data_IF_199299248670
#
_entry.id   IF_199299248670
#
_cell.length_a   1.000
_cell.length_b   1.000
_cell.length_c   1.000
_cell.angle_alpha   90.00
_cell.angle_beta   90.00
_cell.angle_gamma   90.00
#
_symmetry.space_group_name_H-M   'P 1'
#
loop_
_entity.id
_entity.type
_entity.pdbx_description
1 polymer ?
#
# COMPACT_ATOMS: atom_id res chain seq x y z
N UNK A 1 -36.49 11.23 8.03
CA UNK A 1 -35.85 11.52 6.55
C UNK A 1 -34.26 12.00 6.64
N UNK A 2 -33.44 11.43 6.99
CA UNK A 2 -32.10 12.03 6.85
C UNK A 2 -31.29 11.28 5.05
N UNK A 3 -30.64 12.71 5.01
CA UNK A 3 -30.35 13.12 3.54
C UNK A 3 -29.35 12.52 2.92
N UNK A 4 -29.65 11.82 1.95
CA UNK A 4 -28.57 10.54 0.98
C UNK A 4 -27.28 10.73 0.87
N UNK A 5 -26.88 12.83 0.89
CA UNK A 5 -26.26 13.40 -0.27
C UNK A 5 -24.39 13.81 0.17
N UNK A 6 -24.51 13.82 1.56
CA UNK A 6 -23.25 14.37 2.09
C UNK A 6 -21.91 13.72 1.81
N UNK A 7 -21.76 12.77 1.34
CA UNK A 7 -20.18 11.93 1.13
C UNK A 7 -19.80 12.65 -0.11
N UNK A 8 -19.81 13.65 -0.90
CA UNK A 8 -20.00 13.72 -2.16
C UNK A 8 -19.64 15.55 -1.83
N UNK A 9 -19.83 15.99 -0.90
CA UNK A 9 -19.47 17.96 -1.07
C UNK A 9 -18.11 17.93 -0.41
N UNK A 10 -17.44 17.22 -0.66
CA UNK A 10 -16.33 17.69 0.41
C UNK A 10 -14.55 17.69 -0.55
N UNK A 11 -15.47 17.43 -2.34
CA UNK A 11 -14.39 17.37 -3.37
C UNK A 11 -14.73 18.03 -4.46
N UNK A 12 -15.41 18.62 -4.66
CA UNK A 12 -15.60 19.69 -5.80
C UNK A 12 -15.00 21.03 -5.70
N UNK A 13 -14.40 21.57 -6.15
CA UNK A 13 -13.98 22.49 -6.97
C UNK A 13 -12.37 23.08 -7.04
N UNK A 14 -11.69 22.64 -8.63
CA UNK A 14 -11.04 23.58 -9.23
C UNK A 14 -10.73 22.77 -10.24
N UNK A 15 -11.21 22.70 -11.68
CA UNK A 15 -10.50 22.56 -12.71
C UNK A 15 -11.84 23.12 -13.92
N UNK A 16 -10.65 24.40 -14.66
CA UNK A 16 -11.33 24.23 -16.16
C UNK A 16 -10.25 25.41 -16.50
N UNK A 17 -9.31 25.30 -17.23
CA UNK A 17 -8.68 25.50 -18.60
C UNK A 17 -8.36 24.92 -19.69
N UNK A 18 -8.07 25.09 -20.69
CA UNK A 18 -8.44 24.04 -21.92
C UNK A 18 -6.49 23.67 -22.15
N UNK A 19 -6.85 22.28 -23.08
CA UNK A 19 -5.23 21.66 -23.45
C UNK A 19 -4.97 22.87 -24.55
N UNK A 20 -3.17 22.59 -24.61
CA UNK A 20 -2.77 23.36 -25.94
C UNK A 20 -1.39 22.54 -25.38
N UNK A 21 -1.35 21.32 -26.46
CA UNK A 21 -0.18 20.77 -26.99
C UNK A 21 0.88 21.83 -27.13
N UNK A 22 1.87 21.67 -26.33
CA UNK A 22 3.29 22.22 -26.71
C UNK A 22 4.36 21.05 -26.00
N UNK A 23 5.42 20.40 -26.70
CA UNK A 23 6.16 19.91 -26.57
C UNK A 23 7.55 20.95 -25.99
N UNK A 24 7.79 20.89 -24.63
CA UNK A 24 8.18 21.59 -23.95
C UNK A 24 9.39 20.30 -23.28
N UNK A 25 10.61 20.43 -23.83
CA UNK A 25 11.51 19.31 -23.24
C UNK A 25 11.47 19.94 -21.61
N UNK A 26 11.24 19.22 -20.50
CA UNK A 26 11.42 19.26 -19.70
C UNK A 26 12.71 19.42 -18.87
N UNK A 27 13.53 20.51 -18.97
CA UNK A 27 14.80 21.15 -18.13
C UNK A 27 14.99 20.68 -16.86
N UNK A 28 15.09 19.36 -17.01
CA UNK A 28 15.81 18.97 -15.43
C UNK A 28 16.67 20.11 -14.60
N UNK A 29 15.85 21.06 -14.31
CA UNK A 29 16.54 22.01 -13.35
C UNK A 29 16.63 21.88 -11.69
N UNK A 30 17.65 21.10 -11.54
CA UNK A 30 17.88 20.59 -9.90
C UNK A 30 17.53 21.66 -9.18
N UNK A 31 16.60 22.31 -8.81
CA UNK A 31 15.63 22.96 -7.63
C UNK A 31 15.70 21.63 -6.47
N UNK A 32 16.51 21.42 -5.84
CA UNK A 32 16.35 21.68 -4.24
C UNK A 32 15.74 22.23 -3.36
N UNK A 33 14.24 22.53 -3.91
CA UNK A 33 13.57 23.02 -2.88
C UNK A 33 13.53 22.81 -1.27
N UNK A 34 14.14 23.96 -0.98
CA UNK A 34 14.32 24.30 0.26
C UNK A 34 13.57 24.70 1.08
N UNK A 35 12.38 23.56 0.80
CA UNK A 35 11.32 23.70 2.39
C UNK A 35 11.78 24.28 3.67
N UNK A 36 11.74 25.02 4.14
CA UNK A 36 12.06 25.57 5.06
C UNK A 36 11.60 24.75 6.47
N UNK A 37 9.97 23.94 6.15
CA UNK A 37 10.12 23.11 7.46
C UNK A 37 10.52 21.51 7.00
N UNK A 38 11.19 21.46 6.11
CA UNK A 38 12.06 20.44 5.93
C UNK A 38 13.65 20.46 6.57
N UNK A 39 13.87 21.60 6.46
CA UNK A 39 15.36 22.00 6.33
C UNK A 39 14.99 21.70 8.16
N UNK A 40 13.78 22.92 8.84
CA UNK A 40 13.75 22.56 10.12
C UNK A 40 13.91 21.10 10.76
N UNK A 41 12.83 20.40 10.25
CA UNK A 41 13.06 18.89 10.88
C UNK A 41 13.96 18.42 10.59
N UNK A 42 15.02 18.51 9.86
CA UNK A 42 16.53 18.14 9.86
C UNK A 42 17.41 18.52 11.15
N UNK A 43 17.21 19.85 11.37
CA UNK A 43 17.75 20.38 12.23
C UNK A 43 17.23 20.00 13.61
N UNK A 44 16.23 19.25 13.53
CA UNK A 44 16.21 18.69 14.62
C UNK A 44 14.70 18.90 15.54
N UNK A 45 13.83 20.36 14.88
CA UNK A 45 12.59 20.94 15.39
C UNK A 45 11.54 19.68 15.19
N UNK A 46 10.68 19.63 16.27
CA UNK A 46 9.71 19.24 16.55
C UNK A 46 8.43 19.66 17.16
N UNK A 47 7.40 20.11 16.77
CA UNK A 47 5.84 20.49 17.11
C UNK A 47 5.40 21.39 15.74
N UNK A 48 4.29 22.12 16.22
CA UNK A 48 3.78 22.87 15.65
C UNK A 48 4.71 24.00 14.72
N UNK A 49 4.86 23.86 13.65
CA UNK A 49 5.53 25.48 12.63
C UNK A 49 4.58 25.76 11.41
N UNK A 50 4.74 26.67 10.99
CA UNK A 50 4.21 28.24 10.19
C UNK A 50 3.22 27.41 9.02
N UNK A 51 1.95 28.04 9.40
CA UNK A 51 0.85 26.92 7.53
C UNK A 51 0.46 26.06 8.83
N UNK A 52 0.12 25.73 9.52
CA UNK A 52 -0.57 24.73 10.28
C UNK A 52 -0.09 23.17 9.84
N UNK A 53 1.20 23.62 10.16
CA UNK A 53 2.10 22.03 9.49
C UNK A 53 2.35 21.38 10.78
N UNK A 54 2.66 20.42 11.28
CA UNK A 54 3.12 19.72 12.57
C UNK A 54 4.50 19.04 11.85
N UNK A 55 5.39 19.14 12.49
CA UNK A 55 6.59 18.57 12.20
C UNK A 55 7.18 17.07 13.08
N UNK A 56 7.14 16.11 12.39
CA UNK A 56 7.50 14.99 13.50
C UNK A 56 8.43 14.24 13.08
N UNK A 57 9.92 13.90 13.41
CA UNK A 57 10.72 13.46 13.08
C UNK A 57 10.60 11.51 13.58
N UNK A 58 11.02 10.58 13.08
CA UNK A 58 11.64 9.01 13.08
C UNK A 58 12.68 9.12 14.15
N UNK A 59 12.26 8.81 15.26
CA UNK A 59 13.04 8.54 16.59
C UNK A 59 13.07 7.29 17.45
N UNK A 60 13.36 6.73 18.59
CA UNK A 60 13.18 6.50 19.11
C UNK A 60 12.02 6.55 20.22
N UNK A 61 12.02 7.98 20.54
CA UNK A 61 10.45 8.51 21.35
C UNK A 61 9.50 8.35 20.47
N UNK A 62 9.16 8.61 19.16
CA UNK A 62 8.00 8.98 18.55
C UNK A 62 7.29 7.74 17.96
N UNK A 63 8.59 6.97 17.42
CA UNK A 63 8.36 5.41 16.90
C UNK A 63 8.18 4.22 17.84
N UNK A 64 7.50 3.24 17.46
CA UNK A 64 7.01 1.86 17.49
C UNK A 64 7.30 0.85 17.41
N UNK A 65 7.61 -0.23 17.48
CA UNK A 65 8.55 -1.28 16.29
C UNK A 65 7.65 -2.67 16.97
N UNK A 66 6.63 -2.66 15.56
CA UNK A 66 5.93 -3.95 15.14
C UNK A 66 4.55 -3.89 16.03
N UNK A 67 4.29 -2.86 16.78
CA UNK A 67 3.35 -2.66 17.68
C UNK A 67 2.46 -1.64 17.55
N UNK A 68 0.83 -1.47 17.23
CA UNK A 68 0.07 -0.33 17.55
C UNK A 68 -0.48 -0.70 19.32
N UNK A 69 -0.45 0.35 20.10
CA UNK A 69 -0.89 0.32 20.94
C UNK A 69 -1.69 1.80 21.99
N UNK A 70 -2.98 1.53 22.18
CA UNK A 70 -3.92 2.63 22.79
C UNK A 70 -3.52 3.43 23.74
N UNK A 71 -2.58 2.94 24.01
CA UNK A 71 -2.40 3.50 25.33
C UNK A 71 -1.25 4.33 25.48
N UNK A 72 -0.55 4.29 23.83
CA UNK A 72 0.23 5.30 23.46
C UNK A 72 0.22 6.23 23.74
N UNK A 73 1.00 7.35 24.61
CA UNK A 73 0.79 8.93 24.72
C UNK A 73 1.05 9.35 23.10
N UNK A 74 -0.13 10.24 22.71
CA UNK A 74 0.22 10.86 21.61
C UNK A 74 1.34 11.88 21.25
N UNK A 75 2.15 11.53 20.26
CA UNK A 75 3.31 12.20 19.74
C UNK A 75 3.06 13.82 19.33
N UNK A 76 2.16 13.71 18.68
CA UNK A 76 1.85 14.84 18.27
C UNK A 76 0.54 15.13 18.16
N UNK A 77 -0.37 16.42 18.43
CA UNK A 77 -1.37 16.98 18.16
C UNK A 77 -1.77 17.36 17.55
N UNK A 78 -2.65 17.35 16.42
CA UNK A 78 -3.09 18.06 15.01
C UNK A 78 -4.90 18.52 15.00
N UNK A 79 -5.00 19.30 14.47
CA UNK A 79 -6.50 19.87 14.22
C UNK A 79 -7.12 19.20 13.03
N UNK A 80 -8.49 18.87 13.00
CA UNK A 80 -8.80 18.74 11.01
C UNK A 80 -8.35 19.65 10.35
N UNK A 81 -7.53 19.14 9.34
CA UNK A 81 -7.14 20.67 8.03
C UNK A 81 -6.09 20.44 8.12
N UNK A 82 -5.31 20.59 9.52
CA UNK A 82 -3.76 20.42 9.24
C UNK A 82 -3.05 19.66 9.18
N UNK A 83 -1.66 20.01 8.39
CA UNK A 83 -1.09 18.78 7.98
C UNK A 83 0.07 18.27 8.65
N UNK A 84 0.83 17.13 8.64
CA UNK A 84 1.90 16.78 9.37
C UNK A 84 2.60 15.87 8.50
N UNK A 85 4.19 16.43 8.26
CA UNK A 85 5.15 15.81 8.03
C UNK A 85 5.69 15.06 8.80
N UNK A 86 5.98 13.29 8.36
CA UNK A 86 6.30 12.33 9.34
C UNK A 86 7.82 12.32 8.77
N UNK A 87 8.59 11.69 9.76
CA UNK A 87 9.73 10.47 9.05
C UNK A 87 9.25 9.48 9.55
N UNK A 88 9.90 8.31 8.84
CA UNK A 88 9.84 6.76 9.04
C UNK A 88 10.89 6.28 9.18
N UNK A 89 11.18 5.25 9.89
CA UNK A 89 12.32 4.13 10.34
C UNK A 89 12.56 3.23 9.36
N UNK A 90 13.54 2.63 9.13
CA UNK A 90 13.86 1.22 8.58
C UNK A 90 13.50 0.22 9.28
N UNK A 91 13.09 -0.58 8.98
CA UNK A 91 12.86 -2.09 9.49
C UNK A 91 13.42 -2.09 10.84
N UNK A 92 12.63 -2.67 12.27
CA UNK A 92 13.09 -3.31 13.09
C UNK A 92 14.20 -1.92 14.02
N UNK A 93 13.68 -0.79 13.45
CA UNK A 93 14.09 0.42 14.33
C UNK A 93 15.42 0.66 13.79
N UNK A 94 15.80 1.01 12.29
CA UNK A 94 16.71 0.71 11.69
C UNK A 94 17.77 -0.02 12.15
N UNK A 95 17.69 -1.50 12.22
CA UNK A 95 18.39 -2.78 12.39
C UNK A 95 18.55 -3.01 11.12
N UNK A 96 17.89 -3.07 10.12
CA UNK A 96 17.80 -3.21 8.67
C UNK A 96 18.21 -2.53 7.64
N UNK A 97 19.58 -2.33 7.67
CA UNK A 97 20.00 -0.99 6.89
C UNK A 97 20.88 -2.32 5.84
N UNK A 98 21.15 -1.44 4.60
CA UNK A 98 22.26 -1.79 3.58
C UNK A 98 23.21 -2.34 3.88
N UNK A 99 23.61 -3.84 3.62
CA UNK A 99 25.07 -4.59 3.96
C UNK A 99 24.45 -5.21 5.55
N UNK A 100 23.34 -5.24 6.05
CA UNK A 100 22.80 -5.91 6.80
C UNK A 100 22.73 -7.69 6.38
N UNK A 101 23.55 -8.59 6.98
CA UNK A 101 23.22 -9.94 6.13
C UNK A 101 21.85 -10.47 6.91
N UNK A 102 21.45 -11.50 6.37
CA UNK A 102 20.71 -12.24 6.29
C UNK A 102 20.15 -13.30 7.68
N UNK A 103 21.46 -13.63 8.54
CA UNK A 103 21.59 -13.79 9.44
C UNK A 103 21.14 -13.35 10.57
N UNK A 104 20.78 -11.83 10.11
CA UNK A 104 21.42 -10.94 11.26
C UNK A 104 19.70 -10.73 11.58
N UNK A 105 18.90 -10.87 9.85
CA UNK A 105 17.60 -9.88 10.16
C UNK A 105 16.81 -11.43 10.31
N UNK A 106 17.08 -12.59 10.08
CA UNK A 106 16.74 -13.87 10.96
C UNK A 106 16.67 -13.90 11.83
N UNK A 107 17.62 -13.45 13.11
CA UNK A 107 17.98 -13.45 14.16
C UNK A 107 17.06 -12.35 14.81
N UNK A 108 16.96 -11.38 14.05
CA UNK A 108 15.85 -9.87 14.67
C UNK A 108 14.59 -10.48 14.47
N UNK A 109 14.18 -11.42 13.69
CA UNK A 109 12.85 -11.79 13.64
C UNK A 109 12.55 -12.75 14.82
N UNK A 110 13.62 -13.78 14.90
CA UNK A 110 12.96 -15.06 15.89
C UNK A 110 12.99 -14.01 17.34
N UNK A 111 14.17 -13.48 17.74
CA UNK A 111 14.28 -13.10 19.29
C UNK A 111 13.18 -11.87 19.44
N UNK A 112 12.44 -11.69 18.22
CA UNK A 112 11.39 -10.78 18.59
C UNK A 112 10.09 -11.11 17.81
N UNK A 113 9.66 -12.43 18.91
CA UNK A 113 7.99 -13.35 18.40
C UNK A 113 6.94 -12.00 18.59
N UNK A 114 6.28 -12.39 17.69
CA UNK A 114 4.76 -12.06 17.97
C UNK A 114 4.86 -10.40 16.90
N UNK A 115 5.96 -9.46 16.89
CA UNK A 115 5.79 -8.85 16.17
C UNK A 115 6.36 -8.93 15.04
N UNK A 116 5.76 -7.62 13.95
CA UNK A 116 6.32 -7.77 12.30
C UNK A 116 7.47 -6.80 12.44
N UNK A 117 8.41 -6.85 10.98
CA UNK A 117 9.62 -6.02 11.23
C UNK A 117 9.28 -4.44 11.53
N UNK A 118 8.33 -4.25 11.47
CA UNK A 118 7.50 -2.67 11.08
C UNK A 118 7.86 -2.00 12.00
N UNK A 119 8.00 -0.46 11.72
CA UNK A 119 8.33 0.87 12.82
C UNK A 119 7.14 1.53 11.97
N UNK A 120 6.64 2.18 13.13
CA UNK A 120 5.34 3.12 13.05
C UNK A 120 5.93 4.48 13.51
N UNK A 121 5.82 5.19 12.86
CA UNK A 121 5.49 6.95 13.58
C UNK A 121 4.31 7.41 14.53
N UNK A 122 4.71 8.06 15.36
CA UNK A 122 3.10 8.07 15.53
C UNK A 122 2.96 7.49 17.43
N UNK A 123 1.44 7.55 18.30
CA UNK A 123 0.51 7.82 17.02
C UNK A 123 0.00 9.72 17.02
N UNK A 124 -0.17 9.94 16.05
CA UNK A 124 -1.03 11.29 15.98
C UNK A 124 -2.33 11.57 16.80
N UNK A 125 -2.89 12.80 17.39
CA UNK A 125 -3.86 12.60 17.93
C UNK A 125 -4.19 13.49 17.14
N UNK A 126 -5.69 13.75 16.85
CA UNK A 126 -6.45 14.52 15.82
C UNK A 126 -7.63 15.27 16.54
N UNK A 127 -7.41 16.89 16.78
CA UNK A 127 -9.09 17.02 17.47
C UNK A 127 -10.28 16.99 17.23
N UNK A 128 -10.95 16.71 17.59
CA UNK A 128 -12.36 16.45 17.62
C UNK A 128 -13.01 15.12 17.01
N UNK A 129 -12.02 14.37 16.19
CA UNK A 129 -12.32 13.05 15.78
C UNK A 129 -12.44 11.97 16.88
N UNK A 130 -14.01 11.59 16.74
CA UNK A 130 -15.05 10.31 17.51
C UNK A 130 -14.74 9.26 16.88
N UNK A 131 -14.94 7.84 17.93
CA UNK A 131 -16.00 6.90 17.31
C UNK A 131 -17.09 7.37 16.29
N UNK A 132 -16.90 6.60 15.03
CA UNK A 132 -18.17 6.56 14.22
C UNK A 132 -17.85 7.61 13.44
N UNK A 133 -16.73 8.77 13.52
CA UNK A 133 -16.29 9.29 12.10
C UNK A 133 -15.60 8.72 11.56
N UNK A 134 -15.45 9.38 9.97
CA UNK A 134 -14.05 8.93 9.34
C UNK A 134 -12.50 10.16 9.41
N UNK A 135 -11.66 9.68 9.13
CA UNK A 135 -10.33 10.21 8.74
C UNK A 135 -10.08 10.26 6.97
N UNK A 136 -10.00 11.57 6.81
CA UNK A 136 -9.74 11.81 5.21
C UNK A 136 -8.31 12.03 5.85
N UNK A 137 -7.27 11.24 4.66
CA UNK A 137 -6.14 11.40 5.07
C UNK A 137 -5.50 11.60 3.73
N UNK A 138 -5.21 13.25 3.58
CA UNK A 138 -4.33 13.26 2.15
C UNK A 138 -2.86 12.91 2.18
N UNK A 139 -2.13 12.08 0.98
CA UNK A 139 -0.90 12.01 1.20
C UNK A 139 -0.53 13.13 -0.39
N UNK A 140 0.34 13.64 0.34
CA UNK A 140 0.39 15.32 -0.54
C UNK A 140 1.82 15.23 -0.65
N UNK A 141 2.66 14.11 -0.16
CA UNK A 141 4.08 13.80 -0.69
C UNK A 141 4.89 13.13 -0.24
N UNK A 142 5.47 11.99 -0.77
CA UNK A 142 6.52 11.33 -0.44
C UNK A 142 7.93 11.56 -0.79
N UNK A 143 8.87 11.53 0.15
CA UNK A 143 10.41 11.56 -0.42
C UNK A 143 10.96 10.12 1.00
N UNK A 144 11.08 8.84 -0.35
CA UNK A 144 12.13 8.01 -0.12
C UNK A 144 13.24 8.22 0.21
N UNK A 145 14.11 7.63 1.31
CA UNK A 145 15.32 7.40 1.50
C UNK A 145 15.79 6.56 0.23
N UNK A 146 17.11 6.74 -0.06
CA UNK A 146 17.57 6.36 -1.32
C UNK A 146 18.51 5.26 -1.34
N UNK A 147 17.73 4.17 -0.81
CA UNK A 147 18.24 2.75 -0.34
C UNK A 147 17.10 1.84 0.18
N UNK A 148 16.82 0.84 0.30
CA UNK A 148 15.78 -0.17 0.53
C UNK A 148 16.29 -2.13 0.51
N UNK A 149 15.79 -2.38 1.32
CA UNK A 149 15.77 -4.11 1.06
C UNK A 149 14.71 -4.63 1.20
N UNK A 150 14.71 -6.06 0.88
CA UNK A 150 13.98 -6.82 0.12
C UNK A 150 14.78 -8.08 0.69
N UNK A 151 13.93 -9.10 1.36
CA UNK A 151 14.32 -10.27 2.30
C UNK A 151 13.49 -11.37 1.77
N UNK A 152 14.24 -12.28 1.88
CA UNK A 152 13.68 -14.08 1.87
C UNK A 152 14.16 -14.72 3.01
N UNK A 153 13.38 -15.01 4.15
CA UNK A 153 13.50 -15.50 5.58
C UNK A 153 13.44 -17.10 4.83
N UNK A 154 14.67 -17.99 6.19
CA UNK A 154 14.25 -19.23 6.17
C UNK A 154 13.23 -19.72 6.08
N UNK A 155 12.96 -21.16 5.03
CA UNK A 155 11.76 -21.72 5.20
C UNK A 155 11.05 -22.26 6.29
N UNK A 156 11.98 -22.78 7.35
CA UNK A 156 11.62 -23.25 8.84
C UNK A 156 10.77 -21.99 9.57
N UNK A 157 10.95 -20.68 9.32
CA UNK A 157 10.21 -19.95 9.66
C UNK A 157 8.82 -19.67 9.00
N UNK A 158 8.09 -20.77 7.53
CA UNK A 158 7.38 -20.47 7.16
C UNK A 158 6.42 -19.70 6.94
N UNK A 159 7.34 -18.45 6.51
CA UNK A 159 6.84 -17.20 6.25
C UNK A 159 7.29 -16.87 4.57
N UNK A 160 6.31 -15.57 4.36
CA UNK A 160 6.19 -15.72 2.93
C UNK A 160 4.90 -16.81 2.12
N UNK A 161 4.83 -16.45 0.67
CA UNK A 161 3.52 -17.35 0.18
C UNK A 161 3.93 -18.93 -0.18
N UNK A 162 5.49 -19.01 -0.11
CA UNK A 162 6.05 -20.29 -0.51
C UNK A 162 7.08 -20.75 0.15
N UNK A 163 7.21 -20.62 1.65
CA UNK A 163 8.28 -21.14 1.97
C UNK A 163 9.03 -22.37 1.84
N UNK A 164 8.45 -23.18 1.67
CA UNK A 164 8.72 -24.90 1.55
C UNK A 164 9.45 -25.19 0.10
N UNK A 165 8.99 -24.17 -1.05
CA UNK A 165 9.61 -24.03 -2.29
C UNK A 165 10.53 -23.24 -2.37
N UNK A 166 10.97 -22.11 -1.57
CA UNK A 166 12.08 -20.91 -1.78
C UNK A 166 12.57 -21.30 -0.57
N UNK A 167 13.34 -22.08 0.46
CA UNK A 167 13.41 -22.29 1.47
C UNK A 167 14.91 -21.34 1.52
N UNK A 168 15.49 -21.25 0.97
CA UNK A 168 17.32 -20.32 0.89
C UNK A 168 16.73 -18.83 1.30
N UNK A 169 17.52 -18.38 2.21
CA UNK A 169 17.40 -16.93 2.92
C UNK A 169 18.16 -16.39 2.06
N UNK A 170 17.79 -15.38 1.62
CA UNK A 170 18.60 -14.18 1.04
C UNK A 170 18.19 -12.44 1.58
N UNK A 171 18.62 -11.82 1.35
CA UNK A 171 19.08 -10.06 1.53
C UNK A 171 19.14 -9.96 0.30
N UNK A 172 18.91 -8.57 -0.72
CA UNK A 172 19.05 -7.60 -1.14
C UNK A 172 19.03 -6.62 -1.01
N UNK A 173 20.17 -5.90 -1.31
CA UNK A 173 20.02 -4.15 -0.76
C UNK A 173 19.78 -3.63 -2.56
N UNK A 174 19.06 -2.28 -1.95
CA UNK A 174 19.03 -1.33 -3.41
C UNK A 174 19.31 -0.14 -2.75
N UNK A 175 19.95 0.57 -3.98
CA UNK A 175 19.79 1.74 -4.43
C UNK A 175 18.96 2.74 -5.25
N UNK A 176 18.28 3.24 -4.75
CA UNK A 176 17.29 4.08 -5.70
C UNK A 176 17.88 4.72 -6.60
N UNK A 177 17.69 5.33 -7.72
CA UNK A 177 17.70 6.30 -8.31
C UNK A 177 16.70 7.07 -8.69
N UNK A 178 16.12 8.28 -7.62
CA UNK A 178 15.23 9.45 -7.46
C UNK A 178 15.41 9.77 -8.92
N UNK A 179 16.42 10.16 -9.28
CA UNK A 179 16.59 10.77 -10.40
C UNK A 179 15.88 10.30 -11.87
N UNK A 180 15.68 9.25 -11.84
CA UNK A 180 15.19 8.15 -13.05
C UNK A 180 14.17 7.42 -12.86
N UNK A 181 13.87 7.41 -11.67
CA UNK A 181 12.39 6.95 -10.91
C UNK A 181 12.74 5.26 -10.85
N UNK A 182 13.93 4.62 -10.82
CA UNK A 182 13.70 3.16 -10.88
C UNK A 182 15.21 2.94 -9.97
N UNK A 183 15.03 1.50 -9.46
CA UNK A 183 15.95 1.18 -9.14
C UNK A 183 16.45 -0.70 -9.85
N UNK A 184 18.23 -0.89 -9.48
CA UNK A 184 18.31 -2.19 -10.32
C UNK A 184 18.11 -2.90 -9.37
N UNK A 185 17.63 -4.27 -9.83
CA UNK A 185 17.45 -5.72 -9.39
C UNK A 185 18.14 -6.62 -9.33
N UNK A 186 18.92 -6.48 -10.79
CA UNK A 186 20.22 -7.28 -11.18
C UNK A 186 20.25 -6.26 -12.02
N UNK A 187 21.35 -6.85 -12.70
CA UNK A 187 22.41 -6.16 -14.00
C UNK A 187 21.60 -6.53 -15.09
N UNK A 188 20.30 -5.15 -15.79
CA UNK A 188 19.68 -5.33 -16.80
C UNK A 188 18.00 -5.54 -16.46
N UNK A 189 17.82 -5.40 -15.52
CA UNK A 189 16.32 -5.58 -14.75
C UNK A 189 16.20 -4.41 -13.49
N UNK A 190 15.35 -3.53 -13.77
CA UNK A 190 15.15 -2.23 -13.55
C UNK A 190 13.43 -2.46 -13.22
N UNK A 191 12.99 -2.04 -11.72
CA UNK A 191 11.83 -2.02 -11.42
C UNK A 191 11.58 -0.16 -11.07
N UNK A 192 10.24 0.22 -11.48
CA UNK A 192 10.38 1.10 -11.09
C UNK A 192 9.95 1.71 -9.78
N UNK A 193 10.56 2.85 -8.95
CA UNK A 193 10.16 3.16 -7.92
C UNK A 193 9.40 4.14 -7.76
N UNK A 194 7.93 3.62 -7.02
CA UNK A 194 6.50 3.97 -6.79
C UNK A 194 6.55 3.94 -5.52
N UNK A 195 7.06 4.90 -4.63
CA UNK A 195 6.81 4.91 -3.34
C UNK A 195 5.63 4.89 -2.29
N UNK A 196 5.14 4.43 -1.76
CA UNK A 196 3.68 4.79 -0.35
C UNK A 196 3.76 3.75 0.80
N UNK A 197 2.94 4.59 1.97
CA UNK A 197 3.42 3.89 3.17
C UNK A 197 2.52 2.38 3.14
N UNK A 198 3.24 1.03 3.33
CA UNK A 198 2.54 -0.10 3.96
C UNK A 198 1.71 -0.17 4.96
N UNK A 199 1.78 1.36 5.91
CA UNK A 199 1.37 1.21 7.09
C UNK A 199 0.91 2.51 7.35
N UNK A 200 -0.80 2.92 6.97
CA UNK A 200 -1.44 3.97 7.59
C UNK A 200 -2.72 3.09 8.45
N UNK A 201 -2.81 3.76 9.65
CA UNK A 201 -3.95 3.16 10.45
C UNK A 201 -4.14 3.89 11.75
N UNK A 202 -5.20 3.58 11.77
CA UNK A 202 -5.79 4.02 13.46
C UNK A 202 -5.53 3.14 14.62
N UNK A 203 -5.90 3.64 15.87
CA UNK A 203 -6.11 2.65 16.97
C UNK A 203 -7.47 2.42 16.66
N UNK A 204 -7.38 0.63 16.96
CA UNK A 204 -8.50 -0.42 17.28
C UNK A 204 -9.62 0.14 18.08
N UNK A 205 -10.81 -0.39 18.36
CA UNK A 205 -12.00 0.17 18.81
C UNK A 205 -11.90 -0.90 20.17
N UNK A 206 -10.74 -1.96 20.16
CA UNK A 206 -10.79 -2.63 21.60
C UNK A 206 -9.36 -2.01 22.15
N UNK A 207 -9.04 -1.64 23.33
CA UNK A 207 -8.00 -1.24 23.95
C UNK A 207 -7.26 -2.25 24.08
N UNK A 208 -5.84 -2.06 23.90
CA UNK A 208 -5.00 -3.25 24.11
C UNK A 208 -3.62 -2.97 23.03
N UNK A 209 -2.92 -3.97 22.98
CA UNK A 209 -1.47 -3.85 22.18
C UNK A 209 -1.71 -4.90 21.08
N UNK A 210 -1.50 -4.67 19.77
CA UNK A 210 -1.76 -5.46 18.90
C UNK A 210 -0.83 -5.62 17.78
N UNK A 211 -0.06 -6.12 17.04
CA UNK A 211 0.63 -6.79 16.20
C UNK A 211 0.73 -5.87 14.80
N UNK A 212 1.56 -5.15 14.43
CA UNK A 212 1.50 -4.03 13.31
C UNK A 212 1.28 -4.90 11.42
N UNK A 213 1.28 -6.85 12.03
CA UNK A 213 0.95 -7.59 10.67
C UNK A 213 -0.21 -7.34 10.57
N UNK A 214 -1.49 -7.53 11.15
CA UNK A 214 -2.24 -8.10 10.01
C UNK A 214 -3.21 -6.52 9.57
N UNK A 215 -3.24 -6.04 8.94
CA UNK A 215 -4.51 -4.83 8.49
C UNK A 215 -5.77 -5.07 9.10
N UNK A 216 -6.78 -4.12 9.04
CA UNK A 216 -8.06 -4.18 9.58
C UNK A 216 -9.02 -3.25 8.83
N UNK A 217 -10.25 -3.24 9.87
CA UNK A 217 -11.07 -1.79 9.55
C UNK A 217 -10.51 -0.41 9.69
N UNK A 218 -9.34 -0.70 11.13
CA UNK A 218 -8.59 0.90 11.04
C UNK A 218 -7.54 1.01 9.82
N UNK A 219 -7.67 0.41 9.08
CA UNK A 219 -6.66 0.43 8.05
C UNK A 219 -5.23 -0.41 8.59
N UNK A 220 -3.81 -0.28 9.04
CA UNK A 220 -2.34 -0.86 9.51
C UNK A 220 -2.24 -1.31 7.97
N UNK A 221 -1.26 -2.61 7.98
CA UNK A 221 -0.43 -3.09 7.09
C UNK A 221 -1.30 -3.18 5.51
N UNK A 222 -1.82 -2.57 5.29
CA UNK A 222 -2.71 -2.60 3.87
C UNK A 222 -1.40 -3.18 2.79
N UNK A 223 -0.73 -2.76 2.72
CA UNK A 223 0.27 -2.92 1.64
C UNK A 223 -0.11 -2.84 -0.27
N UNK A 224 -0.94 -1.72 0.27
CA UNK A 224 -1.57 -1.11 -1.18
C UNK A 224 -1.19 0.21 -2.18
N UNK A 225 0.06 -1.13 -2.95
CA UNK A 225 0.65 -0.21 -3.58
C UNK A 225 -0.06 0.84 -4.22
N UNK A 226 -1.11 1.37 -4.64
CA UNK A 226 -1.90 2.51 -4.81
C UNK A 226 -2.33 3.35 -4.31
N UNK A 227 -1.53 3.55 -2.84
CA UNK A 227 -1.42 4.84 -1.54
C UNK A 227 -0.46 5.28 -2.15
N UNK A 228 -0.29 5.93 -2.72
CA UNK A 228 1.00 6.90 -3.67
C UNK A 228 0.46 8.05 -3.11
N UNK A 229 1.88 9.53 -3.71
CA UNK A 229 1.27 11.03 -3.79
C UNK A 229 0.33 11.07 -5.09
N UNK A 230 -0.58 11.77 -3.72
CA UNK A 230 -1.66 12.58 -4.25
C UNK A 230 -3.18 11.92 -4.33
N UNK A 231 -2.62 10.70 -3.69
CA UNK A 231 -4.06 9.92 -2.95
C UNK A 231 -4.49 10.11 -1.82
N UNK A 232 -5.79 9.82 -1.67
CA UNK A 232 -6.52 10.13 -0.43
C UNK A 232 -6.87 8.61 0.55
N UNK A 233 -6.73 8.57 1.73
CA UNK A 233 -7.15 6.82 2.27
C UNK A 233 -8.15 7.86 3.29
N UNK A 234 -9.06 6.80 3.21
CA UNK A 234 -10.56 7.04 4.01
C UNK A 234 -10.74 6.30 5.24
N UNK A 235 -10.49 6.72 6.70
CA UNK A 235 -10.40 5.39 7.73
C UNK A 235 -11.33 5.67 8.34
N UNK A 236 -12.32 4.49 9.10
CA UNK A 236 -12.95 4.97 10.10
C UNK A 236 -12.29 4.81 11.35
N UNK A 237 -13.35 5.92 12.02
CA UNK A 237 -12.50 6.00 13.43
C UNK A 237 -13.16 5.66 14.94
N UNK A 238 -12.24 5.08 15.29
CA UNK A 238 -12.88 3.67 16.55
C UNK A 238 -12.59 4.45 18.00
N UNK A 239 -11.93 5.29 18.05
CA UNK A 239 -11.44 6.13 19.31
C UNK A 239 -11.65 7.72 19.34
N UNK A 240 -11.61 8.30 20.89
CA UNK A 240 -10.99 9.57 20.73
C UNK A 240 -9.76 10.07 20.11
N UNK A 241 -9.78 10.79 19.06
CA UNK A 241 -8.67 11.60 18.33
C UNK A 241 -8.11 10.40 17.50
N UNK A 242 -8.63 9.40 16.97
CA UNK A 242 -8.50 8.38 16.63
C UNK A 242 -7.48 7.73 16.81
N UNK A 243 -6.17 8.25 17.25
CA UNK A 243 -4.62 7.80 16.99
C UNK A 243 -3.60 7.46 15.93
N UNK A 244 -3.44 7.90 14.99
CA UNK A 244 -2.76 7.68 13.75
C UNK A 244 -1.56 7.56 13.58
N UNK A 245 -1.40 5.90 12.77
CA UNK A 245 0.15 5.42 12.58
C UNK A 245 0.68 5.61 11.55
N UNK A 246 1.64 5.80 11.20
CA UNK A 246 2.20 5.31 9.63
C UNK A 246 3.80 5.03 10.18
N UNK A 247 3.88 4.06 9.01
CA UNK A 247 5.39 3.16 8.58
C UNK A 247 5.39 2.59 7.42
N UNK A 248 5.96 1.42 7.66
CA UNK A 248 6.31 0.36 6.56
C UNK A 248 6.53 0.60 4.73
N UNK A 249 7.61 1.52 5.33
CA UNK A 249 7.89 2.36 4.15
C UNK A 249 8.35 1.71 2.81
N UNK A 250 7.66 1.24 1.60
CA UNK A 250 8.22 0.56 0.48
C UNK A 250 8.32 1.60 -0.48
N UNK A 251 9.29 1.00 -1.40
CA UNK A 251 9.94 2.09 -2.75
C UNK A 251 9.17 1.15 -3.78
N UNK A 252 9.25 -0.20 -3.85
CA UNK A 252 8.68 -0.79 -4.76
C UNK A 252 8.18 -2.27 -4.01
N UNK A 253 6.78 -2.11 -4.66
CA UNK A 253 6.29 -3.82 -4.33
C UNK A 253 5.00 -4.36 -5.79
N UNK A 254 4.76 -5.46 -5.77
CA UNK A 254 3.75 -6.09 -6.76
C UNK A 254 2.65 -5.99 -6.08
N UNK A 255 1.87 -6.47 -6.84
CA UNK A 255 0.30 -6.80 -6.37
C UNK A 255 0.48 -8.60 -5.73
N UNK A 256 0.29 -8.49 -4.00
CA UNK A 256 0.96 -9.94 -4.22
C UNK A 256 1.50 -9.67 -2.79
N UNK A 257 2.73 -9.14 -2.71
CA UNK A 257 3.92 -9.13 -2.16
C UNK A 257 4.54 -10.31 -1.85
N UNK A 258 4.65 -11.33 -3.00
CA UNK A 258 4.51 -12.99 -2.48
C UNK A 258 5.81 -13.55 -1.34
N UNK A 259 7.05 -12.66 -1.68
CA UNK A 259 7.78 -12.63 -0.98
C UNK A 259 8.12 -12.24 0.51
N UNK A 260 6.45 -12.30 0.91
CA UNK A 260 6.88 -11.25 2.37
C UNK A 260 6.69 -10.37 2.74
N UNK A 261 8.11 -9.40 1.63
CA UNK A 261 8.06 -8.12 1.65
C UNK A 261 8.67 -7.61 0.28
N UNK A 262 8.28 -6.19 0.70
CA UNK A 262 8.70 -5.37 -0.85
C UNK A 262 10.17 -5.01 -0.99
N UNK A 263 10.04 -3.98 -1.24
CA UNK A 263 12.00 -3.08 -1.30
C UNK A 263 11.80 -1.97 0.12
N UNK A 264 11.50 -2.84 0.93
CA UNK A 264 11.50 -1.75 2.27
C UNK A 264 12.52 -0.58 2.27
N UNK A 265 11.82 0.42 2.51
CA UNK A 265 12.59 1.44 2.95
C UNK A 265 11.97 2.60 3.52
N UNK A 266 12.48 3.53 4.09
CA UNK A 266 11.92 4.27 4.98
C UNK A 266 11.89 6.17 4.32
N UNK A 267 11.12 6.38 4.88
CA UNK A 267 10.86 8.44 4.20
C UNK A 267 11.61 9.59 4.65
N UNK A 268 12.43 10.20 4.38
CA UNK A 268 12.89 11.53 4.51
C UNK A 268 11.60 12.72 4.90
N UNK A 269 10.72 12.42 4.25
CA UNK A 269 9.13 12.86 4.40
C UNK A 269 8.15 12.06 4.18
N UNK A 270 7.28 12.11 4.65
CA UNK A 270 5.88 11.56 4.66
C UNK A 270 4.71 12.85 4.87
N UNK A 271 4.40 13.66 3.71
CA UNK A 271 3.26 14.81 3.97
C UNK A 271 1.66 14.06 4.04
N UNK A 272 1.47 14.78 5.01
CA UNK A 272 -0.18 13.71 5.36
C UNK A 272 -1.24 15.17 5.55
N UNK A 273 -2.06 15.64 4.68
CA UNK A 273 -3.33 16.41 5.55
C UNK A 273 -4.60 15.35 6.23
N UNK A 274 -4.77 16.27 7.61
CA UNK A 274 -5.77 15.11 7.77
C UNK A 274 -7.20 16.27 8.18
N UNK A 275 -8.03 15.32 7.76
CA UNK A 275 -9.60 16.12 7.81
C UNK A 275 -10.71 15.26 8.74
N UNK A 276 -11.26 15.46 9.50
CA UNK A 276 -12.11 14.32 10.20
C UNK A 276 -13.52 14.75 9.16
N UNK A 277 -14.27 14.08 8.92
CA UNK A 277 -15.55 13.56 8.57
C UNK A 277 -16.75 13.24 9.14
N UNK A 278 -17.37 14.32 9.74
CA UNK A 278 -18.60 14.07 10.86
C UNK A 278 -19.76 13.70 9.89
N UNK A 279 -20.07 12.52 10.56
CA UNK A 279 -21.90 12.31 10.42
C UNK A 279 -21.71 11.01 8.97
N UNK A 280 -20.38 10.31 8.96
CA UNK A 280 -20.15 9.32 7.96
C UNK A 280 -19.60 8.38 8.03
N UNK A 281 -19.77 7.28 8.16
CA UNK A 281 -19.20 5.80 8.93
C UNK A 281 -18.69 5.20 7.54
N UNK A 282 -17.61 4.26 7.69
CA UNK A 282 -17.08 3.21 6.96
C UNK A 282 -16.81 2.19 7.56
N UNK A 283 -16.91 0.70 7.10
CA UNK A 283 -16.98 -0.28 7.79
C UNK A 283 -15.26 -0.58 7.52
N UNK A 284 -14.71 -0.59 6.18
CA UNK A 284 -13.36 -0.36 5.72
C UNK A 284 -12.89 0.75 5.27
N UNK A 285 -11.13 0.88 5.19
CA UNK A 285 -10.94 2.10 4.85
C UNK A 285 -11.28 1.84 2.79
N UNK A 286 -11.00 3.33 2.40
CA UNK A 286 -11.71 3.72 1.20
C UNK A 286 -10.43 4.24 0.77
N UNK A 287 -9.73 4.10 -0.53
CA UNK A 287 -8.84 4.91 -1.07
C UNK A 287 -9.41 5.91 -2.79
N UNK A 288 -8.91 6.57 -2.69
CA UNK A 288 -9.02 7.69 -4.02
C UNK A 288 -7.91 8.63 -4.04
N UNK A 289 -7.68 7.80 -5.71
CA UNK A 289 -6.59 8.64 -6.04
C UNK A 289 -7.28 9.68 -7.17
N UNK A 290 -6.43 10.23 -8.21
CA UNK A 290 -6.95 11.37 -9.02
C UNK A 290 -7.78 10.86 -10.16
N UNK A 291 -7.61 9.27 -10.50
CA UNK A 291 -8.62 8.90 -11.44
C UNK A 291 -9.57 7.52 -11.13
N UNK A 292 -9.23 6.98 -10.30
CA UNK A 292 -9.77 5.74 -9.26
C UNK A 292 -10.54 6.07 -8.15
N UNK A 293 -11.57 5.36 -7.75
CA UNK A 293 -11.77 5.17 -6.21
C UNK A 293 -11.62 3.61 -6.15
N UNK A 294 -11.14 3.20 -4.77
CA UNK A 294 -10.98 2.10 -4.50
C UNK A 294 -11.66 1.62 -2.98
N UNK A 295 -12.65 0.54 -2.95
CA UNK A 295 -12.82 -0.39 -2.12
C UNK A 295 -11.72 -1.73 -1.97
N UNK A 296 -11.68 -1.96 -0.32
CA UNK A 296 -11.01 -3.02 0.21
C UNK A 296 -11.83 -4.41 0.52
N UNK A 297 -11.24 -5.29 1.09
CA UNK A 297 -11.55 -6.47 1.38
C UNK A 297 -10.56 -7.13 1.97
N UNK A 298 -10.23 -7.72 3.53
CA UNK A 298 -9.21 -8.45 3.48
C UNK A 298 -10.18 -9.75 4.50
N UNK A 299 -9.60 -10.46 4.48
CA UNK A 299 -9.73 -12.01 5.17
C UNK A 299 -8.91 -13.09 5.26
N UNK A 300 -8.81 -13.99 6.26
CA UNK A 300 -7.59 -14.85 6.15
C UNK A 300 -7.54 -15.95 5.06
N UNK A 301 -9.18 -16.22 4.69
CA UNK A 301 -9.84 -16.83 3.25
C UNK A 301 -9.87 -15.66 1.92
N UNK A 302 -9.05 -15.87 0.84
CA UNK A 302 -9.11 -15.01 0.04
C UNK A 302 -10.67 -14.66 -0.71
N UNK A 303 -11.22 -16.37 -0.33
CA UNK A 303 -12.42 -16.24 -1.40
C UNK A 303 -13.74 -15.18 -0.29
N UNK A 304 -13.18 -15.30 1.09
CA UNK A 304 -14.37 -13.89 1.83
C UNK A 304 -13.79 -12.88 2.12
N UNK A 305 -12.34 -12.67 1.40
CA UNK A 305 -12.01 -11.63 1.03
C UNK A 305 -12.33 -10.46 0.08
N UNK A 306 -12.76 -11.49 -1.43
CA UNK A 306 -13.32 -10.84 -2.38
C UNK A 306 -14.72 -10.45 -2.21
N UNK A 307 -15.39 -11.37 -1.44
CA UNK A 307 -16.75 -11.66 -1.00
C UNK A 307 -16.95 -9.78 -0.04
N UNK A 308 -15.58 -9.07 0.28
CA UNK A 308 -16.10 -8.15 1.48
C UNK A 308 -15.75 -7.30 0.60
N UNK A 309 -14.68 -6.94 -0.33
CA UNK A 309 -14.58 -5.90 -1.44
C UNK A 309 -15.95 -5.91 -2.28
N UNK A 310 -16.55 -6.86 -2.68
CA UNK A 310 -17.48 -7.03 -3.62
C UNK A 310 -18.74 -6.01 -2.68
N UNK A 311 -18.73 -6.55 -1.35
CA UNK A 311 -19.87 -5.60 -1.06
C UNK A 311 -19.59 -4.17 -0.67
N UNK A 312 -18.40 -3.63 -0.52
CA UNK A 312 -18.05 -2.87 -0.24
C UNK A 312 -18.31 -1.99 -1.39
N UNK A 313 -17.80 -2.32 -2.54
CA UNK A 313 -18.18 -2.19 -3.72
C UNK A 313 -19.31 -1.51 -4.04
N UNK A 314 -20.16 -2.70 -3.82
CA UNK A 314 -21.95 -2.42 -4.38
C UNK A 314 -22.33 -1.04 -3.44
N UNK A 315 -22.05 -1.32 -1.68
CA UNK A 315 -22.38 0.02 -1.17
C UNK A 315 -21.70 1.21 -1.63
N UNK A 316 -20.78 0.90 -2.00
CA UNK A 316 -20.26 2.59 -2.68
C UNK A 316 -20.74 3.07 -3.75
N UNK A 317 -20.89 1.99 -4.95
CA UNK A 317 -21.79 2.42 -5.87
C UNK A 317 -22.95 3.10 -5.54
N UNK A 318 -23.95 2.35 -5.00
CA UNK A 318 -24.97 2.81 -4.11
C UNK A 318 -25.44 4.02 -4.02
N UNK A 319 -24.08 4.46 -2.71
CA UNK A 319 -23.71 5.85 -2.10
C UNK A 319 -23.28 6.85 -3.39
N UNK A 320 -22.14 6.82 -4.04
CA UNK A 320 -21.61 7.44 -5.16
C UNK A 320 -22.51 7.68 -6.33
N UNK A 321 -23.49 6.70 -6.86
CA UNK A 321 -23.76 7.23 -8.18
C UNK A 321 -25.27 6.41 -7.98
N UNK A 322 -25.64 6.05 -6.91
CA UNK A 322 -27.19 6.09 -6.59
C UNK A 322 -27.56 4.71 -7.28
N UNK A 323 -26.69 3.81 -7.87
CA UNK A 323 -27.07 2.72 -8.83
C UNK A 323 -27.97 1.01 -7.95
N UNK A 324 -28.92 0.89 -8.18
CA UNK A 324 -29.60 -0.31 -7.16
C UNK A 324 -28.42 -1.07 -7.51
N UNK A 325 -28.77 -2.33 -6.53
CA UNK A 325 -27.73 -3.57 -6.51
C UNK A 325 -27.19 -4.32 -7.64
N UNK A 326 -27.84 -4.47 -8.44
CA UNK A 326 -28.04 -5.45 -9.43
C UNK A 326 -27.23 -4.09 -11.37
N UNK A 327 -27.54 -2.68 -10.91
CA UNK A 327 -26.55 -1.90 -11.61
C UNK A 327 -25.38 -1.94 -11.07
N UNK A 328 -24.96 -2.12 -9.56
CA UNK A 328 -24.25 -1.62 -9.27
C UNK A 328 -23.32 -2.86 -9.75
N UNK A 329 -23.69 -4.43 -9.30
CA UNK A 329 -22.80 -5.34 -9.92
C UNK A 329 -22.54 -5.26 -11.38
N UNK A 330 -23.42 -5.03 -12.59
CA UNK A 330 -23.19 -4.94 -13.41
C UNK A 330 -22.15 -3.46 -14.10
N UNK A 331 -21.66 -2.24 -13.19
CA UNK A 331 -20.87 -1.43 -13.27
C UNK A 331 -19.74 -2.09 -12.69
N UNK A 332 -19.94 -2.35 -11.57
CA UNK A 332 -18.40 -3.48 -11.15
C UNK A 332 -17.85 -4.42 -12.33
N UNK A 333 -18.80 -5.03 -13.27
CA UNK A 333 -18.01 -6.22 -13.90
C UNK A 333 -17.80 -5.45 -15.36
N UNK A 334 -18.38 -4.29 -15.45
CA UNK A 334 -18.04 -3.72 -16.58
C UNK A 334 -16.81 -2.54 -16.67
N UNK A 335 -16.22 -2.23 -15.33
CA UNK A 335 -15.52 -1.28 -14.67
C UNK A 335 -14.44 -1.57 -13.58
N UNK A 336 -14.86 -2.73 -12.75
CA UNK A 336 -13.85 -2.84 -11.49
C UNK A 336 -12.70 -3.49 -12.55
N UNK A 337 -11.75 -3.04 -12.17
CA UNK A 337 -10.42 -3.47 -12.10
C UNK A 337 -9.98 -3.79 -10.48
N UNK A 338 -10.00 -5.16 -10.37
CA UNK A 338 -9.64 -5.95 -9.10
C UNK A 338 -8.85 -6.97 -9.08
N UNK A 339 -8.03 -6.20 -8.10
CA UNK A 339 -6.55 -6.51 -8.02
C UNK A 339 -6.08 -7.34 -6.16
N UNK A 340 -4.86 -7.89 -6.20
CA UNK A 340 -4.23 -8.70 -4.82
C UNK A 340 -3.51 -8.04 -4.21
N UNK A 341 -3.76 -6.83 -2.96
CA UNK A 341 -2.56 -6.27 -2.70
C UNK A 341 -1.47 -6.58 -1.82
N UNK A 342 -1.97 -8.24 -1.00
CA UNK A 342 -1.11 -8.83 -0.35
C UNK A 342 -1.35 -10.62 -0.17
N UNK A 343 -0.59 -11.22 0.12
CA UNK A 343 -0.84 -12.70 0.44
C UNK A 343 -0.30 -12.96 1.49
N UNK A 344 0.28 -12.43 2.22
CA UNK A 344 1.66 -12.22 3.62
C UNK A 344 1.10 -12.02 4.95
N UNK A 345 0.63 -11.56 5.31
CA UNK A 345 0.01 -10.17 6.32
C UNK A 345 -0.89 -11.25 6.98
N UNK A 346 -0.92 -12.49 7.35
CA UNK A 346 -1.75 -13.26 8.12
C UNK A 346 -3.14 -13.22 7.09
N UNK A 347 -3.51 -12.41 6.84
CA UNK A 347 -5.01 -12.16 6.01
C UNK A 347 -4.29 -11.61 4.82
N UNK A 348 -5.81 -11.69 3.56
CA UNK A 348 -5.26 -11.34 2.46
C UNK A 348 -6.26 -10.31 2.11
N UNK A 349 -5.06 -9.31 1.26
CA UNK A 349 -6.13 -8.00 0.31
C UNK A 349 -6.17 -8.24 -0.44
N UNK A 350 -7.85 -7.88 -0.89
CA UNK A 350 -8.08 -7.55 -2.31
C UNK A 350 -8.43 -6.51 -2.34
N UNK A 351 -8.44 -4.98 -3.67
CA UNK A 351 -8.71 -3.99 -4.37
C UNK A 351 -9.48 -4.35 -5.18
N UNK A 352 -10.87 -3.23 -5.28
CA UNK A 352 -11.76 -2.96 -6.66
C UNK A 352 -11.31 -1.23 -6.81
N UNK A 353 -10.61 -1.46 -8.30
CA UNK A 353 -10.28 0.11 -8.67
C UNK A 353 -11.68 0.21 -9.66
N UNK A 354 -12.55 1.72 -9.08
CA UNK A 354 -13.77 2.08 -10.13
C UNK A 354 -12.83 3.41 -10.73
N UNK A 355 -13.48 3.49 -12.17
CA UNK A 355 -12.48 4.59 -12.93
C UNK A 355 -13.98 5.86 -12.26
N UNK A 356 -13.22 6.89 -12.27
CA UNK A 356 -13.91 8.12 -12.11
C UNK A 356 -14.63 9.07 -12.66
N UNK A 357 -14.30 9.02 -13.79
CA UNK A 357 -14.77 9.77 -15.26
C UNK A 357 -15.09 8.51 -15.84
N UNK A 358 -15.87 9.00 -17.08
CA UNK A 358 -16.33 7.38 -18.06
C UNK A 358 -15.40 7.38 -19.11
N UNK A 359 -15.23 5.51 -18.61
CA UNK A 359 -14.11 4.82 -19.46
C UNK A 359 -15.05 3.92 -20.33
N UNK A 360 -14.38 3.44 -21.03
CA UNK A 360 -14.61 2.06 -22.05
C UNK A 360 -14.67 1.36 -20.95
N UNK A 361 -15.52 0.14 -21.47
CA UNK A 361 -15.51 -1.05 -20.70
C UNK A 361 -14.71 -1.95 -20.50
N UNK A 362 -13.81 -2.23 -19.62
CA UNK A 362 -12.59 -3.11 -19.38
C UNK A 362 -12.65 -4.53 -20.33
N UNK A 363 -11.55 -4.54 -20.73
CA UNK A 363 -11.28 -5.63 -21.79
C UNK A 363 -11.33 -7.02 -20.68
N UNK A 364 -11.21 -8.20 -20.97
CA UNK A 364 -10.96 -9.46 -20.44
C UNK A 364 -9.40 -9.63 -20.45
N UNK A 365 -9.17 -10.02 -19.01
CA UNK A 365 -7.65 -10.11 -18.73
C UNK A 365 -6.97 -10.58 -19.68
N UNK A 366 -6.09 -10.79 -20.07
CA UNK A 366 -4.96 -11.63 -20.80
C UNK A 366 -4.92 -13.11 -20.44
N UNK A 367 -5.24 -14.34 -21.53
CA UNK A 367 -4.84 -15.72 -20.58
C UNK A 367 -3.57 -16.22 -21.22
N UNK A 368 -2.51 -15.34 -22.09
CA UNK A 368 -1.63 -15.55 -22.61
C UNK A 368 -0.41 -14.13 -22.93
N UNK A 369 0.49 -14.49 -23.12
CA UNK A 369 1.27 -13.58 -23.31
C UNK A 369 0.88 -12.22 -24.32
N UNK A 370 1.44 -10.73 -23.57
CA UNK A 370 0.82 -9.98 -24.94
C UNK A 370 2.45 -9.10 -25.16
N UNK A 371 2.81 -7.98 -25.40
CA UNK A 371 3.84 -7.68 -26.27
C UNK A 371 4.27 -6.40 -25.02
N UNK A 372 3.35 -6.88 -23.86
CA UNK A 372 3.34 -5.73 -22.60
C UNK A 372 3.97 -6.55 -21.60
N UNK A 373 3.46 -7.97 -21.60
CA UNK A 373 3.23 -8.49 -20.30
C UNK A 373 3.68 -10.32 -20.81
N UNK A 374 4.21 -10.14 -19.82
CA UNK A 374 4.29 -12.49 -19.40
C UNK A 374 3.21 -12.36 -18.44
N UNK A 375 2.24 -13.33 -18.98
CA UNK A 375 1.09 -13.63 -18.68
C UNK A 375 0.95 -15.20 -17.99
N UNK A 376 0.53 -15.35 -16.98
CA UNK A 376 0.17 -16.69 -16.35
C UNK A 376 -1.49 -16.45 -15.77
N UNK A 377 -2.15 -17.77 -15.64
CA UNK A 377 -3.39 -17.62 -15.56
C UNK A 377 -3.95 -18.46 -14.66
N UNK A 378 -4.79 -18.63 -13.62
CA UNK A 378 -5.51 -19.92 -13.11
C UNK A 378 -7.03 -19.39 -12.66
N UNK A 379 -7.65 -20.74 -12.61
CA UNK A 379 -8.87 -20.97 -12.33
C UNK A 379 -8.89 -21.87 -11.02
N UNK A 380 -10.04 -21.34 -10.34
CA UNK A 380 -10.40 -22.31 -8.97
C UNK A 380 -11.34 -21.92 -8.17
N UNK A 381 -11.69 -22.57 -7.80
CA UNK A 381 -12.93 -22.65 -6.49
C UNK A 381 -12.52 -21.64 -5.18
N UNK A 382 -11.42 -22.11 -4.73
CA UNK A 382 -10.34 -21.23 -3.78
C UNK A 382 -9.78 -20.55 -4.79
N UNK A 383 -9.69 -19.64 -4.59
CA UNK A 383 -9.35 -18.27 -4.85
C UNK A 383 -7.37 -17.97 -4.52
N UNK A 384 -6.94 -18.68 -3.28
CA UNK A 384 -5.57 -18.40 -3.13
C UNK A 384 -5.28 -20.25 -3.86
N UNK A 385 -5.79 -21.08 -4.02
CA UNK A 385 -5.45 -22.02 -4.88
C UNK A 385 -5.18 -21.78 -6.39
N UNK A 386 -6.18 -20.85 -6.99
CA UNK A 386 -5.85 -19.89 -8.26
C UNK A 386 -4.43 -18.85 -8.16
N UNK A 387 -4.46 -18.24 -7.26
CA UNK A 387 -3.14 -17.14 -6.65
C UNK A 387 -1.81 -18.39 -6.94
N UNK A 388 -1.95 -18.77 -6.16
CA UNK A 388 -0.57 -20.04 -5.90
C UNK A 388 0.04 -20.57 -7.54
N UNK A 389 -1.32 -21.59 -8.13
CA UNK A 389 -0.95 -22.07 -9.09
C UNK A 389 -0.70 -21.03 -10.13
N UNK A 390 -1.24 -19.73 -10.19
CA UNK A 390 -0.97 -18.48 -11.52
C UNK A 390 0.18 -18.01 -10.83
N UNK A 391 1.10 -18.01 -10.04
CA UNK A 391 2.25 -17.19 -9.13
C UNK A 391 3.38 -18.26 -9.37
N UNK A 392 2.98 -19.50 -9.54
CA UNK A 392 3.81 -20.11 -9.18
C UNK A 392 4.48 -20.69 -11.06
N UNK A 393 3.88 -20.92 -11.40
CA UNK A 393 3.71 -20.88 -13.12
C UNK A 393 4.28 -20.16 -13.99
N UNK A 394 4.10 -18.53 -13.48
CA UNK A 394 5.07 -17.35 -13.73
C UNK A 394 6.35 -17.13 -12.82
N UNK A 395 6.94 -17.84 -11.92
CA UNK A 395 7.80 -17.53 -11.49
C UNK A 395 9.00 -18.86 -12.20
N UNK A 396 8.12 -20.25 -12.06
CA UNK A 396 9.25 -20.95 -13.06
C UNK A 396 9.36 -20.67 -14.13
N UNK A 397 8.27 -20.14 -15.22
CA UNK A 397 8.15 -19.64 -16.73
C UNK A 397 9.69 -18.64 -16.25
N UNK A 398 9.56 -17.13 -15.33
CA UNK A 398 10.52 -16.32 -15.34
C UNK A 398 11.91 -16.95 -14.91
N UNK A 399 11.86 -18.01 -14.42
CA UNK A 399 13.58 -18.68 -13.93
C UNK A 399 14.20 -19.50 -15.29
N UNK A 400 13.02 -19.78 -16.22
CA UNK A 400 13.30 -20.78 -17.58
C UNK A 400 13.99 -19.56 -18.26
N UNK A 401 12.79 -18.93 -18.74
CA UNK A 401 13.17 -17.80 -20.03
C UNK A 401 14.13 -16.64 -19.46
N UNK A 402 14.74 -16.66 -18.57
CA UNK A 402 15.79 -15.42 -17.76
C UNK A 402 16.26 -15.65 -17.35
N UNK A 403 16.69 -17.34 -17.15
CA UNK A 403 18.47 -17.87 -15.98
C UNK A 403 18.08 -17.15 -15.04
N UNK A 404 17.49 -17.07 -14.62
CA UNK A 404 17.44 -16.21 -12.90
C UNK A 404 17.34 -17.69 -12.10
N UNK A 405 17.55 -17.36 -10.44
CA UNK A 405 17.81 -18.22 -9.56
C UNK A 405 16.22 -18.56 -9.15
N UNK A 406 15.71 -19.98 -8.54
CA UNK A 406 14.50 -19.77 -8.75
C UNK A 406 13.75 -18.94 -7.01
N UNK A 407 14.98 -18.14 -6.41
CA UNK A 407 14.64 -17.20 -5.38
C UNK A 407 14.69 -16.05 -5.87
N UNK A 408 15.79 -15.63 -6.97
CA UNK A 408 16.05 -14.50 -7.48
C UNK A 408 13.95 -14.19 -8.41
N UNK A 409 13.24 -15.42 -9.00
CA UNK A 409 12.59 -14.93 -9.80
C UNK A 409 11.51 -15.07 -8.75
N UNK A 410 11.15 -15.91 -7.34
CA UNK A 410 10.56 -15.31 -6.64
C UNK A 410 10.75 -13.93 -5.81
N UNK A 411 11.72 -13.26 -5.64
CA UNK A 411 11.63 -12.19 -4.97
C UNK A 411 11.46 -11.06 -6.25
N UNK A 412 11.79 -11.16 -7.35
CA UNK A 412 11.78 -10.10 -8.59
C UNK A 412 9.92 -10.31 -8.72
N UNK A 413 9.43 -11.23 -8.48
CA UNK A 413 7.85 -11.64 -8.55
C UNK A 413 7.70 -10.89 -7.78
N UNK A 414 7.56 -10.98 -6.30
CA UNK A 414 6.89 -9.77 -5.02
C UNK A 414 7.34 -8.79 -5.23
N UNK A 415 8.49 -8.33 -6.58
CA UNK A 415 8.55 -6.48 -6.27
C UNK A 415 7.70 -5.93 -7.19
N UNK A 416 7.13 -7.34 -8.48
CA UNK A 416 6.89 -6.37 -10.18
C UNK A 416 5.51 -7.36 -10.26
N UNK A 417 5.16 -8.17 -9.86
CA UNK A 417 3.76 -9.29 -9.82
C UNK A 417 2.89 -8.09 -10.06
N UNK A 418 1.92 -7.96 -10.99
CA UNK A 418 0.83 -7.51 -10.46
C UNK A 418 -0.35 -8.27 -10.76
N UNK A 419 -1.19 -9.12 -9.48
CA UNK A 419 -1.81 -10.13 -9.53
C UNK A 419 -3.29 -9.80 -9.49
N UNK A 420 -4.01 -10.32 -10.72
CA UNK A 420 -5.46 -9.45 -10.31
C UNK A 420 -6.48 -10.35 -10.71
N UNK A 421 -7.54 -10.33 -9.91
CA UNK A 421 -8.74 -11.07 -10.17
C UNK A 421 -9.60 -10.58 -11.30
N UNK A 422 -10.02 -11.98 -12.36
CA UNK A 422 -10.70 -12.36 -13.40
C UNK A 422 -12.42 -11.59 -13.30
N UNK A 423 -12.55 -11.67 -13.90
CA UNK A 423 -14.34 -11.49 -13.51
C UNK A 423 -14.80 -12.74 -12.71
N UNK A 424 -15.86 -12.13 -11.62
CA UNK A 424 -16.18 -12.83 -10.43
C UNK A 424 -17.01 -14.03 -11.44
N UNK A 425 -16.92 -15.20 -11.32
CA UNK A 425 -17.70 -16.47 -11.79
C UNK A 425 -18.42 -17.10 -10.54
N UNK A 426 -19.57 -17.50 -10.49
CA UNK A 426 -20.11 -18.21 -9.64
C UNK A 426 -19.47 -19.27 -9.37
N UNK A 427 -18.63 -19.91 -8.34
CA UNK A 427 -17.75 -21.20 -7.84
C UNK A 427 -16.37 -21.19 -8.64
N UNK A 428 -15.81 -20.33 -9.29
CA UNK A 428 -14.88 -19.86 -9.77
C UNK A 428 -14.29 -18.80 -9.91
N UNK A 429 -12.71 -18.63 -9.03
CA UNK A 429 -11.80 -17.82 -9.00
C UNK A 429 -10.60 -17.88 -9.63
N UNK A 430 -10.76 -16.37 -10.98
CA UNK A 430 -10.02 -16.40 -12.13
C UNK A 430 -8.43 -15.57 -11.57
N UNK A 431 -7.73 -16.12 -11.26
CA UNK A 431 -6.24 -14.98 -10.76
C UNK A 431 -5.47 -15.25 -12.00
N UNK A 432 -5.03 -13.94 -12.55
CA UNK A 432 -4.22 -13.97 -13.33
C UNK A 432 -2.66 -12.78 -12.92
N UNK A 433 -1.59 -13.30 -13.33
CA UNK A 433 -0.21 -12.98 -12.60
C UNK A 433 0.45 -12.23 -13.62
N UNK A 434 0.46 -10.68 -14.06
CA UNK A 434 0.92 -10.65 -14.93
C UNK A 434 2.31 -9.61 -14.29
N UNK A 435 3.45 -9.86 -15.10
CA UNK A 435 4.70 -9.19 -15.19
C UNK A 435 5.22 -8.19 -15.96
N UNK A 436 5.45 -6.72 -16.04
CA UNK A 436 5.84 -6.08 -17.22
C UNK A 436 7.40 -6.96 -17.93
N UNK A 437 6.61 -6.80 -19.62
CA UNK A 437 8.36 -7.31 -20.22
C UNK A 437 9.13 -5.94 -20.27
N UNK A 438 8.71 -5.00 -19.61
CA UNK A 438 10.02 -3.61 -19.70
C UNK A 438 10.78 -3.39 -18.45
N UNK A 439 10.51 -4.43 -17.36
CA UNK A 439 11.42 -5.09 -16.54
C UNK A 439 12.68 -5.44 -17.13
N UNK A 440 12.70 -5.89 -18.11
CA UNK A 440 14.62 -5.69 -19.08
C UNK A 440 14.90 -4.82 -19.59
N UNK A 441 15.90 -4.15 -19.38
CA UNK A 441 16.21 -3.46 -20.50
C UNK A 441 16.75 -3.22 -21.36
N UNK A 442 17.53 -4.47 -21.53
CA UNK A 442 18.61 -4.66 -22.09
C UNK A 442 18.40 -5.08 -23.87
#
# INVERSE_FOLDING_TARGET
MVNRRNFLLGSAATAATASLLHTTRVRAQSAHSKREEIQALQEGFVGQYQGGVYLLPATDETVQWGWFNNAEPPRARIKSGETIILETMMASQNQILPGVPIEEITRLRVDNPGRGPHTVTGPVFIEGAEPGDVLKVKINRIVPRTYGTNWNLPGELNLGQFPTLFPEAQAKHFYLDLVRGVTEFLPGIELPVRPFPGILGVAREESGQYSTVPPGPFGGNLDCREMVEGTTVYIPVFVEGALLWSGDSHAVQGNGEINLTAVESAFNELNLTVEVLKGTSLTWPRIESPTHWMTLGYDRDMNIAIGIMEEETLKFLAEWKGLSSREARQYMTDYGDIRVAEVVNQLKGIYCMLPKEDSPVLSSLPQADTDEYYVTYATNADAMEAMNTSALALIERIQEEKGLTALDAYSLSSLALDARVGRLEPGANNIHCLLPKSTWVS
#
